data_IF_467269537637
#
_entry.id   IF_467269537637
#
_cell.length_a   1.000
_cell.length_b   1.000
_cell.length_c   1.000
_cell.angle_alpha   90.00
_cell.angle_beta   90.00
_cell.angle_gamma   90.00
#
_symmetry.space_group_name_H-M   'P 1'
#
loop_
_entity.id
_entity.type
_entity.pdbx_description
1 polymer ?
#
# COMPACT_ATOMS: atom_id res chain seq x y z
N UNK A 1 11.13 -3.40 -2.07
CA UNK A 1 10.82 -1.83 -2.42
C UNK A 1 9.12 -1.78 -1.60
N UNK A 2 7.80 -2.48 -2.92
CA UNK A 2 7.28 -2.90 -2.19
C UNK A 2 6.32 -3.39 -1.21
N UNK A 3 6.95 -4.20 -0.30
CA UNK A 3 6.96 -4.77 1.49
C UNK A 3 7.51 -3.54 1.92
N UNK A 4 7.70 -2.57 1.94
CA UNK A 4 8.01 -1.32 2.61
C UNK A 4 6.87 -0.21 2.76
N UNK A 5 6.86 0.02 1.13
CA UNK A 5 5.52 0.61 1.27
C UNK A 5 4.48 0.31 1.82
N UNK A 6 4.11 -1.19 1.64
CA UNK A 6 2.57 -1.75 1.99
C UNK A 6 2.44 -1.65 3.77
N UNK A 7 4.02 -1.77 4.05
CA UNK A 7 4.14 -1.48 5.90
C UNK A 7 4.09 -0.41 6.36
N UNK A 8 4.73 0.95 5.49
CA UNK A 8 3.75 2.53 5.73
C UNK A 8 2.39 1.97 5.65
N UNK A 9 1.57 1.81 4.40
CA UNK A 9 0.51 2.23 3.92
C UNK A 9 -0.38 1.24 5.38
N UNK A 10 -0.32 0.05 6.01
CA UNK A 10 -0.59 0.10 6.77
C UNK A 10 -0.85 0.94 8.46
N UNK A 11 0.60 1.09 8.51
CA UNK A 11 0.85 1.66 9.11
C UNK A 11 0.27 3.32 9.59
N UNK A 12 -0.35 3.97 7.85
CA UNK A 12 -1.17 5.05 8.37
C UNK A 12 -2.66 4.69 8.06
N UNK A 13 -2.91 3.52 8.03
CA UNK A 13 -4.70 2.94 8.37
C UNK A 13 -4.45 2.85 9.67
N UNK A 14 -3.46 2.33 10.63
CA UNK A 14 -3.77 2.17 11.97
C UNK A 14 -4.03 2.88 12.35
N UNK A 15 -2.99 4.35 12.55
CA UNK A 15 -2.73 5.58 13.11
C UNK A 15 -4.20 6.65 12.76
N UNK A 16 -5.59 5.93 11.70
CA UNK A 16 -6.30 7.29 11.16
C UNK A 16 -6.04 7.83 10.27
N UNK A 17 -4.61 7.82 9.63
CA UNK A 17 -4.44 8.84 9.39
C UNK A 17 -4.85 8.97 7.56
N UNK A 18 -5.89 7.64 7.67
CA UNK A 18 -5.80 7.44 6.06
C UNK A 18 -7.34 6.90 6.03
N UNK A 19 -8.31 6.88 5.69
CA UNK A 19 -9.29 5.90 5.63
C UNK A 19 -9.10 4.66 4.57
N UNK A 20 -9.75 3.77 5.08
CA UNK A 20 -9.98 1.97 4.42
C UNK A 20 -10.10 2.00 3.03
N UNK A 21 -11.01 2.84 2.61
CA UNK A 21 -10.85 3.21 0.90
C UNK A 21 -9.52 4.22 0.69
N UNK A 22 -9.19 5.06 0.98
CA UNK A 22 -7.74 5.09 0.75
C UNK A 22 -6.68 3.53 0.72
N UNK A 23 -6.57 3.39 1.80
CA UNK A 23 -5.49 2.70 1.94
C UNK A 23 -5.80 1.36 0.69
N UNK A 24 -6.86 0.93 0.45
CA UNK A 24 -7.13 -0.19 -0.74
C UNK A 24 -6.38 0.38 -2.16
N UNK A 25 -7.13 1.62 -2.40
CA UNK A 25 -6.76 2.48 -3.40
C UNK A 25 -4.92 2.71 -3.39
N UNK A 26 -4.31 2.59 -2.61
CA UNK A 26 -2.80 2.82 -2.68
C UNK A 26 -2.16 1.63 -2.61
N UNK A 27 -2.68 0.37 -1.79
CA UNK A 27 -2.40 -1.18 -1.65
C UNK A 27 -2.60 -1.52 -3.32
N UNK A 28 -3.46 -1.37 -4.21
CA UNK A 28 -3.02 -1.74 -5.16
C UNK A 28 -2.51 -0.92 -6.52
N UNK A 29 -2.45 0.04 -5.94
CA UNK A 29 -1.44 1.11 -7.26
C UNK A 29 0.15 0.71 -6.86
N UNK A 30 0.41 0.68 -5.22
CA UNK A 30 1.55 -0.20 -5.30
C UNK A 30 1.78 -1.72 -5.99
N UNK A 31 1.10 -2.29 -5.66
CA UNK A 31 0.95 -3.73 -6.20
C UNK A 31 1.12 -3.74 -7.84
N UNK A 32 0.57 -2.69 -8.47
CA UNK A 32 0.37 -2.84 -10.04
C UNK A 32 2.12 -2.23 -10.26
N UNK A 33 2.84 -0.80 -9.58
CA UNK A 33 3.48 -0.52 -10.53
C UNK A 33 5.03 -1.08 -10.15
N UNK A 34 4.51 -1.95 -8.75
CA UNK A 34 6.33 -2.75 -8.29
C UNK A 34 5.78 -4.10 -8.22
N UNK A 35 4.93 -4.75 -7.97
CA UNK A 35 4.36 -5.97 -7.66
C UNK A 35 5.42 -6.64 -9.28
N UNK A 36 5.08 -6.12 -10.55
CA UNK A 36 5.21 -7.01 -11.87
C UNK A 36 7.07 -7.13 -12.11
N UNK A 37 7.51 -7.07 -10.97
CA UNK A 37 8.85 -7.34 -11.86
C UNK A 37 9.14 -8.55 -11.61
N UNK A 38 7.98 -9.91 -11.32
CA UNK A 38 8.59 -11.40 -11.07
C UNK A 38 7.58 -12.01 -11.87
N UNK A 39 7.18 -11.42 -13.13
CA UNK A 39 6.23 -12.25 -13.83
C UNK A 39 7.38 -13.08 -15.39
#
# INVERSE_FOLDING_TARGET
MLAYLLQLNRYALENELITKEIYKKMEISMIQKYGTKFS
#
